data_IF_793017608030
#
_entry.id   IF_793017608030
#
_cell.length_a   1.000
_cell.length_b   1.000
_cell.length_c   1.000
_cell.angle_alpha   90.00
_cell.angle_beta   90.00
_cell.angle_gamma   90.00
#
_symmetry.space_group_name_H-M   'P 1'
#
loop_
_entity.id
_entity.type
_entity.pdbx_description
1 polymer ?
#
# COMPACT_ATOMS: atom_id res chain seq x y z
N UNK A 1 -67.81 11.81 -13.21
CA UNK A 1 -66.92 12.71 -13.07
C UNK A 1 -65.51 11.73 -12.76
N UNK A 2 -64.92 11.71 -13.88
CA UNK A 2 -63.62 10.36 -13.82
C UNK A 2 -62.55 11.03 -13.54
N UNK A 3 -61.97 10.51 -11.96
CA UNK A 3 -60.41 10.64 -11.89
C UNK A 3 -59.46 10.34 -13.08
N UNK A 4 -57.76 11.44 -12.86
CA UNK A 4 -57.19 10.55 -14.11
C UNK A 4 -56.57 9.48 -13.44
N UNK A 5 -56.39 8.64 -14.31
CA UNK A 5 -55.38 7.71 -14.16
C UNK A 5 -53.67 8.06 -13.69
N UNK A 6 -53.11 7.91 -12.40
CA UNK A 6 -51.68 7.59 -12.21
C UNK A 6 -50.68 6.53 -13.22
N UNK A 7 -50.30 7.04 -14.29
CA UNK A 7 -49.25 6.46 -15.21
C UNK A 7 -48.34 5.98 -13.91
N UNK A 8 -48.08 4.89 -13.81
CA UNK A 8 -46.67 4.76 -12.72
C UNK A 8 -45.74 4.59 -14.07
N UNK A 9 -44.72 4.82 -14.19
CA UNK A 9 -43.67 5.44 -15.17
C UNK A 9 -42.57 3.73 -14.51
N UNK A 10 -42.87 2.97 -15.26
CA UNK A 10 -41.83 1.85 -15.47
C UNK A 10 -40.33 2.46 -15.48
N UNK A 11 -39.75 2.36 -14.36
CA UNK A 11 -38.13 2.74 -14.52
C UNK A 11 -37.70 1.79 -15.34
N UNK A 12 -37.65 1.68 -16.14
CA UNK A 12 -36.52 1.15 -17.57
C UNK A 12 -35.25 0.80 -16.32
N UNK A 13 -35.52 -0.89 -15.79
CA UNK A 13 -33.62 -1.47 -15.89
C UNK A 13 -32.54 -1.40 -16.60
N UNK A 14 -31.52 -0.66 -16.32
CA UNK A 14 -30.97 0.02 -17.38
C UNK A 14 -30.33 -1.51 -17.85
N UNK A 15 -30.17 -1.60 -19.70
CA UNK A 15 -29.68 -2.76 -19.84
C UNK A 15 -28.22 -3.33 -19.18
N UNK A 16 -28.60 -4.63 -19.19
CA UNK A 16 -26.87 -4.89 -18.60
C UNK A 16 -25.93 -4.95 -19.78
N UNK A 17 -25.21 -4.42 -19.70
CA UNK A 17 -24.26 -4.07 -20.37
C UNK A 17 -23.30 -5.22 -20.74
N UNK A 18 -22.91 -6.26 -21.19
CA UNK A 18 -21.94 -7.17 -20.85
C UNK A 18 -20.55 -6.05 -20.50
N UNK A 19 -19.93 -5.82 -19.30
CA UNK A 19 -18.97 -5.32 -19.18
C UNK A 19 -18.15 -6.39 -20.19
N UNK A 20 -17.11 -5.60 -20.68
CA UNK A 20 -16.02 -6.73 -21.32
C UNK A 20 -15.05 -7.50 -19.63
N UNK A 21 -14.82 -8.83 -20.13
CA UNK A 21 -14.27 -9.78 -18.78
C UNK A 21 -12.63 -8.47 -18.91
N UNK A 22 -12.54 -7.59 -18.40
CA UNK A 22 -11.33 -6.57 -17.86
C UNK A 22 -10.04 -7.06 -17.86
N UNK A 23 -10.11 -8.35 -16.92
CA UNK A 23 -8.87 -9.53 -17.30
C UNK A 23 -8.41 -10.12 -17.72
N UNK A 24 -9.54 -10.79 -18.96
CA UNK A 24 -9.54 -11.81 -19.74
C UNK A 24 -8.81 -11.01 -20.78
N UNK A 25 -9.30 -9.42 -21.36
CA UNK A 25 -8.42 -8.11 -22.54
C UNK A 25 -7.40 -8.01 -21.94
N UNK A 26 -7.24 -7.53 -20.83
CA UNK A 26 -5.67 -7.54 -19.72
C UNK A 26 -5.07 -9.08 -20.82
N UNK A 27 -4.77 -9.61 -20.21
CA UNK A 27 -4.31 -10.93 -20.06
C UNK A 27 -3.86 -11.07 -21.92
N UNK A 28 -4.76 -11.19 -22.63
CA UNK A 28 -4.52 -11.25 -24.47
C UNK A 28 -3.45 -9.49 -24.80
N UNK A 29 -3.75 -8.83 -24.63
CA UNK A 29 -2.79 -7.38 -24.22
C UNK A 29 -1.69 -7.36 -23.92
N UNK A 30 -1.47 -7.84 -22.57
CA UNK A 30 -0.15 -7.92 -22.27
C UNK A 30 0.46 -8.96 -22.88
N UNK A 31 -0.16 -10.48 -23.35
CA UNK A 31 0.45 -11.25 -24.03
C UNK A 31 1.15 -10.92 -25.53
N UNK A 32 0.46 -10.05 -26.05
CA UNK A 32 0.53 -9.54 -27.59
C UNK A 32 1.62 -8.49 -27.44
N UNK A 33 2.06 -8.35 -26.36
CA UNK A 33 3.71 -7.26 -26.56
C UNK A 33 4.07 -7.32 -25.35
N UNK A 34 4.95 -8.52 -25.24
CA UNK A 34 5.43 -9.29 -23.73
C UNK A 34 6.75 -8.29 -23.22
N UNK A 35 7.42 -7.60 -24.35
CA UNK A 35 8.81 -6.95 -24.50
C UNK A 35 7.59 -5.41 -23.55
N UNK A 36 6.94 -5.01 -22.96
CA UNK A 36 6.35 -3.91 -22.80
C UNK A 36 5.70 -4.22 -21.67
N UNK A 37 6.18 -3.61 -20.39
CA UNK A 37 5.69 -3.78 -19.26
C UNK A 37 3.64 -2.58 -19.46
N UNK A 38 3.17 -3.31 -19.38
CA UNK A 38 1.55 -2.56 -19.54
C UNK A 38 0.91 -2.54 -17.93
N UNK A 39 0.38 -1.10 -17.81
CA UNK A 39 0.00 -0.78 -16.31
C UNK A 39 -1.46 -0.08 -16.53
N UNK A 40 -2.43 -0.81 -15.36
CA UNK A 40 -3.58 -0.51 -15.93
C UNK A 40 -3.97 -0.07 -14.09
N UNK A 41 -5.32 0.50 -13.91
CA UNK A 41 -6.40 0.41 -12.79
C UNK A 41 -7.35 0.74 -13.00
N UNK A 42 -8.25 0.26 -11.89
CA UNK A 42 -9.88 -0.21 -12.30
C UNK A 42 -10.02 0.81 -10.88
N UNK A 43 -11.39 1.64 -10.92
CA UNK A 43 -11.79 1.67 -10.30
C UNK A 43 -13.59 1.67 -10.52
N UNK A 44 -14.48 1.56 -9.43
CA UNK A 44 -16.30 1.57 -9.91
C UNK A 44 -17.15 2.97 -9.73
N UNK A 45 -17.65 2.84 -10.44
CA UNK A 45 -18.92 3.74 -10.49
C UNK A 45 -20.38 3.05 -10.34
N UNK A 46 -21.48 3.59 -9.64
CA UNK A 46 -22.48 2.83 -9.30
C UNK A 46 -23.52 3.65 -10.17
N UNK A 47 -23.17 4.93 -10.23
CA UNK A 47 -24.11 6.71 -11.05
C UNK A 47 -23.00 7.05 -11.75
N UNK A 48 -23.67 8.10 -12.58
CA UNK A 48 -22.75 8.88 -13.47
C UNK A 48 -22.43 10.48 -12.84
N UNK A 49 -23.04 10.31 -11.03
CA UNK A 49 -22.24 11.24 -10.23
C UNK A 49 -20.48 10.18 -9.83
N UNK A 50 -21.21 9.27 -9.40
CA UNK A 50 -19.74 8.76 -9.27
C UNK A 50 -18.63 8.29 -10.14
N UNK A 51 -18.52 8.81 -11.41
CA UNK A 51 -17.48 8.96 -12.60
C UNK A 51 -16.42 9.53 -12.03
N UNK A 52 -16.25 10.70 -11.30
CA UNK A 52 -14.97 11.59 -10.69
C UNK A 52 -14.50 10.69 -9.77
N UNK A 53 -14.91 10.41 -9.01
CA UNK A 53 -14.84 9.55 -8.08
C UNK A 53 -13.92 8.13 -8.34
N UNK A 54 -14.37 7.00 -9.09
CA UNK A 54 -14.18 5.66 -9.93
C UNK A 54 -13.04 6.00 -10.96
N UNK A 55 -12.68 7.29 -11.35
CA UNK A 55 -11.47 7.92 -12.38
C UNK A 55 -10.43 8.18 -11.13
N UNK A 56 -10.38 9.30 -9.93
CA UNK A 56 -9.56 9.24 -9.11
C UNK A 56 -8.94 7.41 -8.51
N UNK A 57 -10.12 6.78 -8.34
CA UNK A 57 -9.86 5.67 -7.72
C UNK A 57 -8.43 4.60 -8.56
N UNK A 58 -9.28 4.58 -9.96
CA UNK A 58 -8.46 4.44 -11.46
C UNK A 58 -7.22 4.76 -11.31
N UNK A 59 -6.83 6.10 -11.10
CA UNK A 59 -5.76 7.08 -11.57
C UNK A 59 -4.90 6.53 -10.06
N UNK A 60 -5.12 6.03 -9.14
CA UNK A 60 -4.77 5.90 -8.04
C UNK A 60 -3.95 4.32 -7.79
N UNK A 61 -4.94 3.28 -8.66
CA UNK A 61 -4.55 1.91 -8.62
C UNK A 61 -3.63 1.83 -9.91
N UNK A 62 -3.56 2.70 -11.12
CA UNK A 62 -2.81 2.63 -11.96
C UNK A 62 -1.30 2.87 -11.38
N UNK A 63 -0.87 4.02 -10.67
CA UNK A 63 0.49 4.39 -9.72
C UNK A 63 0.43 3.33 -8.71
N UNK A 64 -0.14 2.97 -8.31
CA UNK A 64 0.08 1.35 -7.07
C UNK A 64 0.99 0.54 -8.46
N UNK A 65 -0.10 -0.17 -8.95
CA UNK A 65 0.19 -0.57 -10.33
C UNK A 65 1.90 -0.57 -11.15
N UNK A 66 2.20 0.70 -11.46
CA UNK A 66 3.93 0.88 -11.67
C UNK A 66 5.27 1.08 -10.62
N UNK A 67 4.29 1.05 -9.38
CA UNK A 67 5.03 1.31 -7.99
C UNK A 67 5.52 0.03 -7.53
N UNK A 68 4.68 -1.33 -7.69
CA UNK A 68 4.45 -2.57 -7.42
C UNK A 68 5.74 -3.80 -8.44
N UNK A 69 5.02 -3.16 -9.42
CA UNK A 69 5.11 -3.95 -10.45
C UNK A 69 6.30 -3.19 -11.68
N UNK A 70 7.34 -2.29 -11.66
CA UNK A 70 7.69 -1.70 -12.72
C UNK A 70 8.06 -2.14 -14.18
N UNK A 71 8.40 -3.55 -14.16
CA UNK A 71 9.01 -4.29 -15.23
C UNK A 71 7.87 -5.02 -15.81
N UNK A 72 6.65 -5.33 -15.14
CA UNK A 72 5.55 -6.48 -15.81
C UNK A 72 4.43 -5.84 -15.85
N UNK A 73 3.84 -6.35 -16.58
CA UNK A 73 2.27 -5.76 -16.80
C UNK A 73 1.60 -6.05 -15.68
N UNK A 74 0.22 -5.06 -15.20
CA UNK A 74 -0.08 -5.26 -13.60
C UNK A 74 -1.19 -4.10 -14.25
N UNK A 75 -2.34 -4.70 -13.69
CA UNK A 75 -3.84 -4.74 -13.65
C UNK A 75 -4.39 -5.02 -12.17
N UNK A 76 -4.31 -3.53 -11.87
CA UNK A 76 -4.81 -2.94 -10.16
C UNK A 76 -6.32 -2.56 -10.04
N UNK A 77 -7.49 -3.13 -9.46
CA UNK A 77 -8.55 -2.77 -8.91
C UNK A 77 -8.59 -2.17 -7.60
N UNK A 78 -8.45 -0.69 -7.70
CA UNK A 78 -8.72 -0.02 -6.29
C UNK A 78 -9.25 -0.64 -5.47
N UNK A 79 -10.10 -1.38 -5.71
CA UNK A 79 -11.11 -2.09 -3.98
C UNK A 79 -10.17 -3.19 -3.93
N UNK A 80 -9.07 -3.38 -4.77
CA UNK A 80 -8.36 -4.75 -3.93
C UNK A 80 -7.05 -3.81 -3.01
N UNK A 81 -7.15 -2.26 -2.88
CA UNK A 81 -6.13 -1.60 -1.72
C UNK A 81 -6.41 -1.98 -0.35
N UNK A 82 -6.64 -2.80 -0.05
CA UNK A 82 -7.92 -2.56 1.35
C UNK A 82 -6.52 -3.00 2.71
N UNK A 83 -5.05 -2.60 2.60
CA UNK A 83 -4.25 -2.78 3.46
C UNK A 83 -3.71 -1.89 3.21
N UNK A 84 -2.83 -0.77 4.32
CA UNK A 84 -1.94 -0.18 4.51
C UNK A 84 -0.64 -0.17 3.87
N UNK A 85 -0.28 -1.41 3.41
CA UNK A 85 0.62 -1.02 2.33
C UNK A 85 0.30 -0.90 1.43
N UNK A 86 -0.59 -1.57 0.60
CA UNK A 86 -1.01 -1.56 -0.20
C UNK A 86 -1.53 0.20 -0.91
N UNK A 87 -2.65 0.27 -0.04
CA UNK A 87 -2.53 1.96 0.27
C UNK A 87 -1.87 2.70 0.15
N UNK A 88 -0.59 2.46 0.49
CA UNK A 88 0.70 3.36 0.50
C UNK A 88 1.53 3.63 -1.08
N UNK A 89 1.20 1.89 -1.72
CA UNK A 89 1.80 2.38 -2.95
C UNK A 89 1.28 3.06 -4.31
N UNK A 90 0.28 3.56 -4.37
CA UNK A 90 -0.09 4.42 -4.92
C UNK A 90 0.12 6.18 -4.66
N UNK A 91 1.13 5.92 -3.53
CA UNK A 91 1.58 7.97 -3.31
C UNK A 91 2.84 7.56 -4.21
N UNK A 92 3.18 9.21 -4.57
CA UNK A 92 4.69 8.61 -5.47
C UNK A 92 5.70 8.78 -4.63
N UNK A 93 6.86 8.31 -5.37
CA UNK A 93 8.30 7.55 -4.41
C UNK A 93 8.68 9.05 -3.85
N UNK A 94 8.70 10.16 -4.36
CA UNK A 94 9.25 10.56 -3.68
C UNK A 94 8.64 11.45 -2.33
N UNK A 95 7.31 11.32 -2.56
CA UNK A 95 6.48 11.79 -1.01
C UNK A 95 7.15 10.56 -0.12
N UNK A 96 6.38 9.44 -0.17
CA UNK A 96 7.08 7.70 0.40
C UNK A 96 8.24 7.81 1.22
N UNK A 97 9.44 8.97 -0.03
CA UNK A 97 10.76 8.32 0.61
C UNK A 97 11.26 9.95 1.58
N UNK A 98 10.73 10.61 1.41
CA UNK A 98 10.48 11.67 2.29
C UNK A 98 9.94 11.96 3.78
N UNK A 99 8.54 11.19 3.44
CA UNK A 99 7.97 10.77 4.83
C UNK A 99 9.19 9.84 5.51
N UNK A 100 9.13 8.80 5.33
CA UNK A 100 10.29 7.71 5.38
C UNK A 100 11.30 8.24 6.34
N UNK A 101 12.01 9.24 5.71
CA UNK A 101 13.28 10.07 5.74
C UNK A 101 12.77 10.76 7.00
N UNK A 102 11.46 11.56 7.13
CA UNK A 102 11.51 12.54 8.11
C UNK A 102 11.04 11.80 9.59
N UNK A 103 10.32 10.64 9.24
CA UNK A 103 10.15 9.46 10.58
C UNK A 103 11.15 8.42 10.75
N UNK A 104 11.81 8.19 10.09
CA UNK A 104 13.06 7.02 10.85
C UNK A 104 13.86 8.09 10.89
N UNK A 105 14.30 9.29 10.50
CA UNK A 105 15.23 10.15 10.86
C UNK A 105 16.79 9.56 10.38
N UNK A 106 17.74 9.69 11.16
CA UNK A 106 19.08 9.40 10.93
C UNK A 106 19.02 7.68 10.88
N UNK A 107 18.30 6.86 11.09
CA UNK A 107 18.52 5.33 10.98
C UNK A 107 17.86 5.28 9.30
N UNK A 108 17.16 5.86 8.38
CA UNK A 108 16.85 5.90 7.37
C UNK A 108 18.09 5.61 6.53
N UNK A 109 19.28 6.54 6.73
CA UNK A 109 20.80 6.44 6.17
C UNK A 109 21.05 4.75 6.05
N UNK A 110 21.28 4.29 4.74
CA UNK A 110 21.74 3.35 4.55
C UNK A 110 23.21 3.45 3.79
N UNK A 111 24.18 2.97 5.04
CA UNK A 111 25.41 2.65 4.84
C UNK A 111 25.97 1.90 6.72
N UNK A 112 25.30 2.42 7.56
CA UNK A 112 25.79 2.30 9.09
C UNK A 112 25.01 0.72 9.79
N UNK A 113 25.73 -0.31 9.68
CA UNK A 113 25.38 -1.59 10.31
C UNK A 113 24.54 -1.57 11.25
N UNK A 114 25.15 -0.76 12.13
CA UNK A 114 24.21 -0.61 13.23
C UNK A 114 22.47 0.13 13.20
N UNK A 115 22.86 0.80 12.41
CA UNK A 115 21.01 1.44 11.75
C UNK A 115 20.35 -0.10 10.67
N UNK A 116 21.74 -0.72 10.21
CA UNK A 116 20.25 -1.94 9.59
C UNK A 116 20.09 -2.90 10.65
N UNK A 117 20.73 -3.37 11.98
CA UNK A 117 19.70 -4.05 12.90
C UNK A 117 19.08 -3.14 13.77
N UNK A 118 19.06 -2.46 13.97
CA UNK A 118 18.50 -1.73 14.57
C UNK A 118 16.86 -1.08 13.86
N UNK A 119 16.85 -1.31 12.46
CA UNK A 119 15.63 -1.32 11.58
C UNK A 119 15.02 -2.86 11.21
N UNK A 120 16.12 -3.56 11.32
CA UNK A 120 15.48 -5.28 11.27
C UNK A 120 14.48 -5.63 12.67
N UNK A 121 15.33 -4.52 13.89
CA UNK A 121 14.81 -5.16 15.13
C UNK A 121 13.28 -4.35 15.34
N UNK A 122 13.31 -2.77 14.83
CA UNK A 122 12.04 -2.46 14.33
C UNK A 122 10.99 -3.02 13.66
N UNK A 123 11.36 -4.02 12.40
CA UNK A 123 10.61 -4.16 11.61
C UNK A 123 9.75 -5.44 12.33
N UNK A 124 10.37 -6.46 13.11
CA UNK A 124 10.56 -7.43 13.75
C UNK A 124 9.33 -7.09 14.88
N UNK A 125 10.01 -5.75 15.67
CA UNK A 125 8.96 -6.08 16.61
C UNK A 125 8.12 -5.30 16.17
N UNK A 126 7.68 -4.42 15.77
CA UNK A 126 6.34 -4.45 15.13
C UNK A 126 5.39 -5.32 14.69
N UNK A 127 6.08 -6.49 13.82
CA UNK A 127 5.49 -7.79 13.31
C UNK A 127 5.01 -8.61 14.52
N UNK A 128 5.83 -8.41 15.38
CA UNK A 128 5.50 -9.07 16.78
C UNK A 128 4.34 -8.34 17.73
N UNK A 129 3.61 -7.74 17.25
CA UNK A 129 2.69 -6.43 17.78
C UNK A 129 3.32 -6.25 19.45
N UNK A 130 4.63 -5.72 19.25
CA UNK A 130 5.63 -5.08 20.31
C UNK A 130 5.87 -5.98 21.56
N UNK A 131 5.81 -7.53 21.22
CA UNK A 131 6.12 -8.59 22.13
C UNK A 131 7.38 -8.72 22.43
N UNK A 132 8.77 -8.57 23.23
CA UNK A 132 9.71 -8.17 23.48
C UNK A 132 10.12 -9.89 23.29
N UNK A 133 9.34 -11.04 24.22
CA UNK A 133 10.13 -12.18 23.86
C UNK A 133 9.86 -12.88 22.29
N UNK A 134 9.02 -12.35 21.71
CA UNK A 134 8.38 -12.90 20.31
C UNK A 134 9.62 -12.18 19.41
N UNK A 135 9.77 -10.95 19.61
CA UNK A 135 11.23 -10.35 18.90
C UNK A 135 12.50 -10.93 19.15
N UNK A 136 13.03 -11.22 20.38
CA UNK A 136 14.39 -12.07 20.82
C UNK A 136 14.04 -13.80 20.30
N UNK A 137 13.12 -13.95 20.47
CA UNK A 137 13.16 -15.26 19.81
C UNK A 137 13.12 -15.31 18.04
N UNK A 138 12.28 -14.24 17.60
CA UNK A 138 12.46 -14.42 16.03
C UNK A 138 13.90 -13.82 15.68
N UNK A 139 14.43 -13.12 15.82
CA UNK A 139 15.71 -12.60 16.04
C UNK A 139 17.04 -13.28 16.44
N UNK A 140 16.78 -14.21 17.08
CA UNK A 140 17.92 -15.37 18.05
C UNK A 140 18.75 -14.64 18.70
N UNK A 141 18.17 -13.66 19.92
CA UNK A 141 18.85 -12.61 20.37
C UNK A 141 18.29 -12.78 21.67
N UNK A 142 18.84 -12.00 22.74
CA UNK A 142 18.71 -12.51 24.32
C UNK A 142 17.37 -10.97 24.58
N UNK A 143 16.79 -11.15 25.34
CA UNK A 143 15.27 -9.93 25.54
C UNK A 143 16.42 -8.55 25.57
N UNK A 144 17.39 -8.12 27.06
CA UNK A 144 17.94 -7.49 26.98
C UNK A 144 18.54 -6.67 25.49
N UNK A 145 19.19 -7.78 25.06
CA UNK A 145 19.45 -7.05 23.54
C UNK A 145 18.72 -5.92 22.53
N UNK A 146 17.13 -6.68 22.78
CA UNK A 146 15.67 -6.44 22.12
C UNK A 146 15.53 -5.05 22.80
N UNK A 147 15.71 -4.65 24.07
CA UNK A 147 15.42 -3.75 24.77
C UNK A 147 16.05 -2.57 24.42
N UNK A 148 17.19 -3.06 24.34
CA UNK A 148 18.41 -2.01 24.23
C UNK A 148 18.37 -0.84 22.79
N UNK A 149 18.00 -2.12 21.91
CA UNK A 149 18.27 -2.00 20.38
C UNK A 149 16.41 -0.57 19.97
N UNK A 150 15.37 -1.44 21.16
CA UNK A 150 14.53 -0.36 20.20
C UNK A 150 14.60 0.87 21.30
N UNK A 151 15.08 0.89 22.64
CA UNK A 151 15.11 2.12 23.20
C UNK A 151 16.38 2.96 22.47
N UNK A 152 17.28 2.38 21.23
CA UNK A 152 18.38 3.11 20.47
C UNK A 152 17.10 3.63 19.39
N UNK A 153 16.01 2.75 18.97
CA UNK A 153 15.31 3.07 17.87
C UNK A 153 14.65 4.52 18.28
N UNK A 154 14.06 4.52 19.46
CA UNK A 154 13.05 5.61 20.03
C UNK A 154 13.91 6.50 20.17
N UNK A 155 15.49 6.50 20.80
CA UNK A 155 16.38 7.69 20.55
C UNK A 155 16.44 8.32 19.55
N UNK A 156 16.56 7.62 18.51
CA UNK A 156 16.46 7.91 16.92
C UNK A 156 15.79 8.79 16.28
N UNK A 157 14.48 8.22 16.40
CA UNK A 157 13.45 8.58 15.99
C UNK A 157 12.53 9.62 16.63
N UNK A 158 12.38 9.60 17.67
CA UNK A 158 12.31 10.31 18.82
C UNK A 158 10.72 10.07 19.02
N UNK A 159 10.14 8.81 18.73
CA UNK A 159 8.83 7.92 18.66
C UNK A 159 9.24 7.02 19.91
N UNK A 160 7.85 7.28 20.47
CA UNK A 160 7.78 6.01 21.73
C UNK A 160 6.72 4.85 21.26
N UNK A 161 7.85 3.63 21.28
CA UNK A 161 6.89 2.61 20.88
C UNK A 161 5.66 1.94 21.54
N UNK A 162 5.63 2.24 22.68
CA UNK A 162 4.17 2.38 23.81
C UNK A 162 3.31 2.63 22.81
N UNK A 163 3.13 3.85 22.44
CA UNK A 163 2.53 4.08 21.30
C UNK A 163 1.57 3.54 20.43
N UNK A 164 0.27 3.59 20.47
CA UNK A 164 0.25 3.19 19.44
C UNK A 164 0.34 3.84 18.19
N UNK A 165 0.04 5.09 18.07
CA UNK A 165 -0.08 6.23 16.91
C UNK A 165 1.47 6.07 16.66
N UNK A 166 2.47 6.05 17.03
CA UNK A 166 4.20 6.14 17.13
C UNK A 166 4.32 4.89 15.86
N UNK A 167 3.92 3.42 16.66
CA UNK A 167 4.26 2.73 15.70
C UNK A 167 3.16 2.27 14.85
N UNK A 168 2.77 3.16 14.41
CA UNK A 168 1.55 3.40 13.03
C UNK A 168 2.63 4.37 12.11
N UNK A 169 2.94 4.90 12.49
CA UNK A 169 3.69 6.18 11.97
C UNK A 169 5.35 5.52 11.23
N UNK A 170 5.55 4.88 12.47
CA UNK A 170 7.14 3.92 12.15
C UNK A 170 6.29 2.84 11.07
N UNK A 171 5.97 2.20 11.29
CA UNK A 171 5.01 0.97 10.39
C UNK A 171 4.98 1.76 8.57
N UNK A 172 4.40 2.50 8.72
CA UNK A 172 4.20 3.21 7.32
C UNK A 172 5.42 4.12 7.06
N UNK A 173 6.33 4.29 7.71
CA UNK A 173 7.42 4.95 7.27
C UNK A 173 8.61 3.57 6.79
N UNK A 174 8.35 2.58 6.74
CA UNK A 174 9.13 1.35 6.82
C UNK A 174 8.59 0.74 5.54
N UNK A 175 7.28 0.67 5.27
CA UNK A 175 6.38 0.57 4.00
C UNK A 175 7.01 1.71 3.26
N UNK A 176 7.14 2.80 3.45
CA UNK A 176 7.71 3.90 2.21
C UNK A 176 9.05 3.68 1.61
N UNK A 177 9.87 3.06 2.79
CA UNK A 177 11.49 2.73 2.04
C UNK A 177 11.44 2.33 0.93
N UNK A 178 12.32 2.92 0.91
CA UNK A 178 13.15 2.26 -0.87
C UNK A 178 13.05 1.05 -0.70
N UNK A 179 12.83 -0.30 -1.63
CA UNK A 179 13.23 -1.42 -1.09
C UNK A 179 14.73 -0.97 -2.10
N UNK A 180 15.81 -1.61 -1.56
CA UNK A 180 17.16 -2.15 -1.82
C UNK A 180 16.93 -3.59 -2.89
N UNK A 181 17.46 -3.24 -3.72
CA UNK A 181 18.15 -4.39 -4.63
C UNK A 181 18.15 -5.00 -3.97
N UNK A 182 17.86 -6.33 -4.21
CA UNK A 182 18.75 -7.78 -3.12
C UNK A 182 20.09 -7.63 -4.22
N UNK A 183 21.28 -7.53 -2.86
CA UNK A 183 22.37 -7.74 -3.62
C UNK A 183 22.87 -9.15 -4.36
N UNK A 184 23.24 -9.07 -5.86
CA UNK A 184 23.41 -10.16 -6.16
C UNK A 184 24.18 -11.83 -5.41
#
# INVERSE_FOLDING_TARGET
MAGPGRRTATAGRPAAGVAPDLPAVWALLSAAEPSVALHGGTGRADSAEGLNGALAQARYALASARTTSPDASALIDAASLTGLGTLLTGIPAEVRTAFSRTVLGPLFEAGNPSFAALLETLEIFLACDGSWSRTAEALHLHVNTVHYRVQRVEHFTGRDLSSLYDRLDLRAALLCRPRRPARP
#
